data_IF_907444025909
#
_entry.id   IF_907444025909
#
_cell.length_a   1.000
_cell.length_b   1.000
_cell.length_c   1.000
_cell.angle_alpha   90.00
_cell.angle_beta   90.00
_cell.angle_gamma   90.00
#
_symmetry.space_group_name_H-M   'P 1'
#
loop_
_entity.id
_entity.type
_entity.pdbx_description
1 polymer ?
#
# COMPACT_ATOMS: atom_id res chain seq x y z
N UNK A 1 -8.35 -15.32 -2.71
CA UNK A 1 -7.07 -14.72 -2.87
C UNK A 1 -6.68 -14.29 -2.28
N UNK A 2 -7.22 -13.30 -1.65
CA UNK A 2 -6.75 -12.30 -0.66
C UNK A 2 -5.96 -13.05 0.45
N UNK A 3 -6.95 -13.77 0.87
CA UNK A 3 -7.06 -14.82 2.62
C UNK A 3 -5.61 -15.54 2.46
N UNK A 4 -5.31 -16.09 0.96
CA UNK A 4 -4.37 -17.04 0.90
C UNK A 4 -2.92 -16.41 0.45
N UNK A 5 -3.07 -15.44 0.09
CA UNK A 5 -1.76 -14.45 0.00
C UNK A 5 -1.38 -13.54 1.04
N UNK A 6 -2.75 -13.74 2.01
CA UNK A 6 -2.77 -12.83 3.26
C UNK A 6 -1.71 -13.73 4.58
N UNK A 7 -1.91 -15.21 4.27
CA UNK A 7 -1.23 -16.24 5.37
C UNK A 7 -0.10 -16.46 4.63
N UNK A 8 0.00 -16.77 3.54
CA UNK A 8 1.29 -17.31 2.63
C UNK A 8 2.11 -15.82 2.70
N UNK A 9 2.37 -14.68 2.71
CA UNK A 9 2.64 -13.50 2.96
C UNK A 9 3.12 -13.34 4.52
N UNK A 10 3.09 -14.28 5.74
CA UNK A 10 3.22 -14.05 7.13
C UNK A 10 2.24 -12.57 7.38
N UNK A 11 0.93 -12.83 6.74
CA UNK A 11 -0.29 -12.08 7.16
C UNK A 11 0.09 -10.52 6.93
N UNK A 12 1.16 -10.17 5.87
CA UNK A 12 1.63 -8.32 5.96
C UNK A 12 0.54 -7.74 4.95
N UNK A 13 0.00 -8.61 4.12
CA UNK A 13 -1.00 -8.04 3.38
C UNK A 13 -1.96 -7.85 4.20
N UNK A 14 -2.95 -8.04 5.19
CA UNK A 14 -3.82 -7.33 6.24
C UNK A 14 -3.09 -6.28 6.43
N UNK A 15 -2.17 -6.51 6.98
CA UNK A 15 -1.74 -4.90 8.13
C UNK A 15 -1.06 -4.21 7.27
N UNK A 16 -0.77 -4.03 5.82
CA UNK A 16 -0.42 -3.37 5.12
C UNK A 16 -1.86 -2.11 4.54
N UNK A 17 -2.93 -3.56 4.17
CA UNK A 17 -4.18 -3.07 4.16
C UNK A 17 -4.70 -1.83 5.13
N UNK A 18 -4.66 -2.44 6.10
CA UNK A 18 -4.91 -1.98 7.44
C UNK A 18 -4.29 -0.42 7.68
N UNK A 19 -2.97 -0.17 7.92
CA UNK A 19 -2.21 1.11 7.45
C UNK A 19 -2.59 1.71 6.40
N UNK A 20 -2.67 1.17 5.46
CA UNK A 20 -3.22 2.18 4.12
C UNK A 20 -4.44 2.60 4.56
N UNK A 21 -5.52 1.94 4.75
CA UNK A 21 -7.14 2.46 4.93
C UNK A 21 -6.69 3.44 6.39
N UNK A 22 -5.51 3.19 7.37
CA UNK A 22 -5.76 4.50 7.99
C UNK A 22 -5.33 5.94 7.57
N UNK A 23 -4.12 5.56 7.00
CA UNK A 23 -3.35 6.82 6.01
C UNK A 23 -4.49 7.71 5.10
N UNK A 24 -5.18 6.51 4.41
CA UNK A 24 -6.31 7.20 3.85
C UNK A 24 -7.49 8.13 4.44
N UNK A 25 -7.35 7.40 5.42
CA UNK A 25 -8.78 8.04 6.47
C UNK A 25 -7.76 9.45 6.93
N UNK A 26 -7.07 9.39 7.64
CA UNK A 26 -6.11 10.11 8.62
C UNK A 26 -5.53 11.87 7.11
N UNK A 27 -5.47 11.31 6.24
CA UNK A 27 -4.95 11.89 5.20
C UNK A 27 -5.97 12.55 4.05
N UNK A 28 -6.96 12.10 4.14
CA UNK A 28 -7.99 12.45 3.09
C UNK A 28 -7.60 11.91 1.65
N UNK A 29 -6.82 11.02 1.57
CA UNK A 29 -6.45 10.58 0.73
C UNK A 29 -7.48 9.75 -0.69
N UNK A 30 -7.86 10.14 -1.73
CA UNK A 30 -8.84 10.03 -2.65
C UNK A 30 -8.99 8.62 -3.33
N UNK A 31 -9.15 7.42 -2.75
CA UNK A 31 -8.80 6.36 -3.06
C UNK A 31 -9.77 5.91 -2.12
N UNK A 32 -10.61 4.79 -2.75
CA UNK A 32 -11.57 4.06 -2.16
C UNK A 32 -11.08 2.66 -1.38
N UNK A 33 -11.66 1.93 -0.09
CA UNK A 33 -11.15 0.83 0.08
C UNK A 33 -10.26 -0.53 -0.90
N UNK A 34 -11.03 -0.90 -1.82
CA UNK A 34 -10.88 -1.58 -3.25
C UNK A 34 -9.83 -1.32 -3.67
N UNK A 35 -9.25 0.09 -3.54
CA UNK A 35 -8.37 0.44 -4.75
C UNK A 35 -7.14 -0.10 -3.94
N UNK A 36 -7.27 0.72 -2.22
CA UNK A 36 -6.23 0.28 -1.54
C UNK A 36 -5.73 -1.38 -1.68
N UNK A 37 -6.59 -2.06 -1.17
CA UNK A 37 -6.50 -3.44 -1.13
C UNK A 37 -6.01 -4.42 -2.67
N UNK A 38 -5.89 -3.67 -3.53
CA UNK A 38 -5.61 -3.67 -5.27
C UNK A 38 -4.49 -3.31 -5.24
N UNK A 39 -3.75 -2.24 -4.90
CA UNK A 39 -2.60 -1.63 -5.11
C UNK A 39 -1.69 -2.80 -4.06
N UNK A 40 -1.95 -2.88 -2.66
CA UNK A 40 -1.63 -3.41 -1.58
C UNK A 40 -1.33 -4.81 -2.22
N UNK A 41 -2.37 -5.28 -2.47
CA UNK A 41 -1.77 -7.06 -3.19
C UNK A 41 -1.14 -7.06 -4.35
N UNK A 42 -1.18 -6.05 -5.60
CA UNK A 42 0.09 -5.82 -6.90
C UNK A 42 1.56 -5.35 -5.97
N UNK A 43 1.16 -5.14 -4.94
CA UNK A 43 2.72 -4.71 -4.75
C UNK A 43 3.45 -5.47 -4.10
N UNK A 44 2.72 -6.57 -2.98
CA UNK A 44 3.35 -7.66 -2.47
C UNK A 44 3.41 -8.62 -3.08
N UNK A 45 2.89 -8.39 -3.72
CA UNK A 45 2.69 -9.96 -4.65
C UNK A 45 4.31 -10.23 -5.73
N UNK A 46 4.57 -9.20 -6.20
CA UNK A 46 6.17 -8.93 -6.35
C UNK A 46 6.94 -8.59 -5.21
N UNK A 47 7.00 -8.05 -4.26
CA UNK A 47 7.93 -7.55 -2.82
C UNK A 47 8.70 -8.50 -2.72
N UNK A 48 10.13 -8.10 -2.73
CA UNK A 48 11.02 -9.50 -2.28
C UNK A 48 10.73 -9.92 -0.63
N UNK A 49 10.78 -9.38 0.20
CA UNK A 49 10.19 -8.85 1.19
C UNK A 49 8.80 -9.54 1.85
N UNK A 50 8.21 -9.88 0.73
CA UNK A 50 6.46 -10.03 1.44
C UNK A 50 5.99 -11.27 2.37
N UNK A 51 6.75 -11.71 2.45
CA UNK A 51 7.10 -13.01 3.79
C UNK A 51 8.06 -12.68 4.76
N UNK A 52 8.89 -11.70 5.08
CA UNK A 52 9.03 -11.90 6.24
C UNK A 52 8.67 -11.06 7.58
N UNK A 53 9.20 -10.85 8.50
CA UNK A 53 8.61 -10.27 9.60
C UNK A 53 8.34 -9.39 9.97
N UNK A 54 7.15 -8.94 10.83
CA UNK A 54 7.23 -8.08 11.61
C UNK A 54 7.62 -6.67 11.18
N UNK A 55 9.45 -7.15 12.07
CA UNK A 55 10.33 -5.97 11.86
C UNK A 55 10.90 -5.24 11.00
N UNK A 56 10.20 -6.10 9.39
CA UNK A 56 10.78 -5.04 8.32
C UNK A 56 9.36 -4.41 8.04
N UNK A 57 8.41 -4.58 8.66
CA UNK A 57 7.17 -3.62 8.41
C UNK A 57 7.06 -2.28 7.97
N UNK A 58 8.56 -1.80 8.77
CA UNK A 58 8.66 -0.38 8.53
C UNK A 58 8.44 -0.13 7.41
N UNK A 59 9.77 -0.84 6.53
CA UNK A 59 10.65 -1.37 5.49
C UNK A 59 9.66 -0.82 4.44
N UNK A 60 8.70 -1.90 4.57
CA UNK A 60 7.91 -2.62 3.69
C UNK A 60 6.47 -1.18 3.62
N UNK A 61 6.44 -0.53 4.27
CA UNK A 61 5.53 0.49 4.46
C UNK A 61 5.80 1.51 3.81
N UNK A 62 7.41 2.19 3.96
CA UNK A 62 7.96 3.40 3.13
C UNK A 62 7.94 2.41 1.69
N UNK A 63 8.13 0.95 1.01
CA UNK A 63 8.18 1.02 0.08
C UNK A 63 7.30 1.01 -0.60
N UNK A 64 5.88 0.51 0.13
CA UNK A 64 4.55 1.01 -0.71
C UNK A 64 4.09 2.18 -0.64
N UNK A 65 4.14 3.13 -0.16
CA UNK A 65 4.26 4.55 -0.47
C UNK A 65 5.14 5.03 -1.52
N UNK A 66 6.29 4.46 -1.61
CA UNK A 66 7.05 4.26 -3.18
C UNK A 66 6.10 4.11 -4.48
N UNK A 67 5.93 2.86 -4.63
CA UNK A 67 5.32 1.97 -5.22
C UNK A 67 3.63 2.90 -5.51
N UNK A 68 2.90 3.73 -4.63
CA UNK A 68 1.96 4.51 -4.99
C UNK A 68 2.46 5.37 -6.13
N UNK A 69 3.22 6.62 -5.27
CA UNK A 69 3.60 7.34 -5.56
C UNK A 69 4.29 7.34 -7.23
N UNK A 70 4.37 6.18 -7.55
CA UNK A 70 5.05 5.71 -8.92
C UNK A 70 4.06 5.53 -9.93
N UNK A 71 2.92 5.33 -9.14
CA UNK A 71 1.63 4.99 -10.36
C UNK A 71 1.53 6.18 -10.98
N UNK A 72 1.17 5.27 -12.52
CA UNK A 72 0.80 6.85 -13.56
C UNK A 72 0.41 7.60 -12.79
N UNK A 73 0.36 8.55 -13.49
CA UNK A 73 -1.24 9.76 -12.87
C UNK A 73 -2.36 9.70 -14.10
N UNK A 74 -1.83 9.26 -15.40
CA UNK A 74 -2.69 9.34 -16.52
C UNK A 74 -3.85 8.10 -16.67
N UNK A 75 -3.20 6.26 -15.67
CA UNK A 75 -3.91 4.99 -15.89
C UNK A 75 -5.31 5.64 -14.63
N UNK A 76 -6.07 5.05 -15.86
CA UNK A 76 -7.86 5.68 -14.92
C UNK A 76 -8.30 4.34 -13.92
N UNK A 77 -7.44 3.12 -14.16
CA UNK A 77 -8.14 1.58 -13.12
C UNK A 77 -7.27 1.21 -13.23
N UNK A 78 -7.39 0.04 -12.29
CA UNK A 78 -6.20 -0.71 -11.90
C UNK A 78 -7.72 -1.99 -11.78
N UNK A 79 -7.42 -3.14 -12.10
CA UNK A 79 -8.18 -4.71 -11.65
C UNK A 79 -8.24 -5.42 -10.38
N UNK A 80 -8.97 -5.37 -9.93
CA UNK A 80 -9.37 -5.83 -8.78
C UNK A 80 -8.93 -7.49 -8.40
N UNK A 81 -8.30 -7.60 -7.37
CA UNK A 81 -7.53 -9.19 -7.02
C UNK A 81 -8.72 -10.09 -7.42
N UNK A 82 -8.69 -11.13 -8.21
CA UNK A 82 -9.44 -12.26 -8.32
C UNK A 82 -10.76 -11.77 -9.60
N UNK A 83 -10.55 -10.70 -9.85
CA UNK A 83 -11.92 -10.37 -10.79
C UNK A 83 -11.49 -9.32 -11.87
N UNK A 84 -12.33 -9.86 -12.99
CA UNK A 84 -12.34 -8.59 -13.79
C UNK A 84 -12.27 -7.04 -13.41
N UNK A 85 -12.82 -6.86 -12.39
CA UNK A 85 -14.32 -5.34 -12.57
C UNK A 85 -12.38 -4.68 -12.32
N UNK A 86 -12.68 -3.38 -12.49
CA UNK A 86 -12.14 -2.58 -13.12
C UNK A 86 -12.08 -1.23 -11.69
N UNK A 87 -11.05 -0.96 -10.87
CA UNK A 87 -10.84 -0.03 -9.99
C UNK A 87 -10.69 1.34 -9.86
N UNK A 88 -10.93 2.84 -10.11
CA UNK A 88 -11.01 4.07 -10.14
C UNK A 88 -10.47 4.52 -9.46
N UNK A 89 -9.61 5.39 -9.58
CA UNK A 89 -9.08 6.26 -8.44
C UNK A 89 -10.08 7.45 -8.47
N UNK A 90 -9.86 7.89 -7.08
CA UNK A 90 -11.21 9.46 -6.96
C UNK A 90 -10.26 10.43 -7.14
N UNK A 91 -9.37 10.37 -7.51
CA UNK A 91 -8.44 11.85 -7.26
C UNK A 91 -6.91 11.28 -7.60
N UNK A 92 -5.75 12.09 -7.60
CA UNK A 92 -4.76 11.72 -7.20
C UNK A 92 -3.92 11.22 -6.32
N UNK A 93 -4.26 10.42 -5.69
CA UNK A 93 -3.42 9.88 -4.45
C UNK A 93 -1.90 9.83 -4.46
N UNK A 94 -1.30 10.28 -5.32
CA UNK A 94 0.24 9.97 -5.69
C UNK A 94 1.16 10.59 -5.15
N UNK A 95 0.26 12.01 -5.13
CA UNK A 95 1.10 13.51 -4.35
C UNK A 95 1.05 13.16 -2.67
N UNK A 96 -0.07 12.79 -2.41
CA UNK A 96 -0.43 12.27 -0.98
C UNK A 96 1.24 11.09 -0.38
N UNK A 97 0.77 10.33 -1.33
CA UNK A 97 1.86 9.07 -1.15
C UNK A 97 3.37 9.51 -1.38
N UNK A 98 3.20 10.69 -2.24
CA UNK A 98 4.89 11.26 -2.38
C UNK A 98 5.09 12.15 -1.09
N UNK A 99 4.06 13.13 -0.65
CA UNK A 99 4.64 13.52 0.65
C UNK A 99 4.90 12.36 1.87
N UNK A 100 4.12 11.20 1.90
CA UNK A 100 3.97 9.89 3.30
C UNK A 100 5.24 9.45 3.16
N UNK A 101 5.76 9.26 1.83
CA UNK A 101 6.96 8.74 1.29
C UNK A 101 8.63 9.53 1.80
N UNK A 102 8.48 10.91 2.07
CA UNK A 102 9.14 12.20 2.53
C UNK A 102 9.24 11.90 3.50
N UNK A 103 8.07 11.99 4.25
CA UNK A 103 8.20 12.01 5.39
C UNK A 103 8.83 10.84 6.41
N UNK A 104 8.70 9.61 5.86
CA UNK A 104 9.09 8.64 6.43
C UNK A 104 10.35 8.20 6.66
N UNK A 105 11.27 9.20 5.61
CA UNK A 105 12.47 8.76 4.67
C UNK A 105 13.44 9.86 6.28
N UNK A 106 12.34 11.13 6.11
CA UNK A 106 13.09 12.14 7.79
C UNK A 106 13.07 11.50 9.41
N UNK A 107 12.72 10.58 9.13
CA UNK A 107 12.29 9.99 10.42
C UNK A 107 13.55 8.97 10.77
N UNK A 108 13.83 9.10 12.08
CA UNK A 108 14.88 8.27 12.44
C UNK A 108 14.53 7.21 12.65
N UNK A 109 14.84 5.76 12.45
CA UNK A 109 14.38 4.62 12.46
C UNK A 109 13.87 4.30 13.49
N UNK A 110 14.14 4.43 14.64
CA UNK A 110 13.20 4.23 16.00
C UNK A 110 12.24 4.81 15.95
N UNK A 111 11.61 5.56 15.34
CA UNK A 111 10.46 6.46 15.48
C UNK A 111 9.45 6.07 14.19
N UNK A 112 10.32 4.90 13.57
CA UNK A 112 9.32 4.56 12.10
C UNK A 112 8.73 3.35 12.66
N UNK A 113 9.34 2.61 13.69
CA UNK A 113 8.68 1.49 14.24
C UNK A 113 7.68 0.64 14.78
N UNK A 114 6.47 2.09 14.49
CA UNK A 114 5.32 1.72 15.43
C UNK A 114 4.20 1.89 13.93
#
# INVERSE_FOLDING_TARGET
EMTRANNKWNKNLKKLCRMARAWKESWDVPMGGLLIDTLAYNFLKNYQHKAKSTVYFDWMSRDFFAYLKDQKDDQQYWLAVGRNQQVYSKGYFQYKALRCYNISLDLPPLLRTH
#
